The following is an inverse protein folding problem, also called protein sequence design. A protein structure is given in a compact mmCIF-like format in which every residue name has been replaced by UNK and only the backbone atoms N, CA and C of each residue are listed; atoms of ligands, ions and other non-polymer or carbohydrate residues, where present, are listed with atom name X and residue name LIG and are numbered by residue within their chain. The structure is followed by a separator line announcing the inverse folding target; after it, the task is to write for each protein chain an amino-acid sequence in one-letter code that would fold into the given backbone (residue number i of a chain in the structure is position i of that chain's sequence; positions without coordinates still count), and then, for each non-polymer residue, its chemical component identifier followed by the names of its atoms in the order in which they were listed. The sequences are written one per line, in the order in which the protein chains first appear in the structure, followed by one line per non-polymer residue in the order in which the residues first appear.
data_IF_119976910488
#
_entry.id   IF_119976910488
#
_cell.length_a   1.000
_cell.length_b   1.000
_cell.length_c   1.000
_cell.angle_alpha   90.00
_cell.angle_beta   90.00
_cell.angle_gamma   90.00
#
_symmetry.space_group_name_H-M   'P 1'
#
loop_
_entity.id
_entity.type
_entity.pdbx_description
1 polymer ?
#
# COMPACT_ATOMS: atom_id res chain seq x y z
N UNK A 1 -5.88 -20.99 42.16
CA UNK A 1 -6.44 -20.00 40.89
C UNK A 1 -5.36 -19.10 39.96
N UNK A 2 -4.66 -19.51 38.97
CA UNK A 2 -4.34 -19.32 37.66
C UNK A 2 -4.89 -17.95 37.41
N UNK A 3 -4.23 -16.88 37.75
CA UNK A 3 -4.80 -15.55 37.11
C UNK A 3 -4.11 -15.74 35.33
N UNK A 4 -5.23 -15.92 34.99
CA UNK A 4 -5.30 -15.64 33.37
C UNK A 4 -4.71 -14.13 32.80
N UNK A 5 -3.60 -13.93 32.83
CA UNK A 5 -3.02 -13.07 32.22
C UNK A 5 -3.75 -12.45 31.06
N UNK A 6 -4.41 -11.09 31.68
CA UNK A 6 -5.38 -10.51 30.32
C UNK A 6 -4.41 -9.91 29.08
N UNK A 7 -4.29 -11.06 28.44
CA UNK A 7 -3.53 -10.50 27.22
C UNK A 7 -3.90 -9.33 26.53
N UNK A 8 -3.10 -8.44 26.81
CA UNK A 8 -3.70 -7.08 26.07
C UNK A 8 -3.48 -7.30 24.63
N UNK A 9 -4.74 -6.49 23.86
CA UNK A 9 -5.16 -6.90 22.66
C UNK A 9 -3.32 -6.25 21.82
N UNK A 10 -3.32 -6.68 20.56
CA UNK A 10 -1.96 -6.34 19.86
C UNK A 10 -2.54 -4.98 19.39
N UNK A 11 -1.36 -4.22 19.17
CA UNK A 11 -1.11 -2.88 19.41
C UNK A 11 -1.35 -2.48 17.20
N UNK A 12 -2.28 -2.20 17.24
CA UNK A 12 -2.04 -1.29 15.72
C UNK A 12 -1.89 0.07 15.40
N UNK A 13 -0.37 0.09 14.63
CA UNK A 13 0.12 1.67 14.49
C UNK A 13 -0.83 1.99 13.13
N UNK A 14 -1.68 2.64 12.31
CA UNK A 14 -1.55 3.62 11.63
C UNK A 14 -0.86 4.59 11.07
N UNK A 15 -0.15 4.69 9.95
CA UNK A 15 0.55 5.61 9.52
C UNK A 15 -0.15 6.59 8.56
N UNK A 16 -0.53 8.17 8.62
CA UNK A 16 -1.29 8.71 8.18
C UNK A 16 -0.41 9.84 7.74
N UNK A 17 0.78 9.89 6.57
CA UNK A 17 1.33 10.98 6.06
C UNK A 17 0.17 11.51 5.23
N UNK A 18 0.48 13.29 5.58
CA UNK A 18 0.20 14.62 4.77
C UNK A 18 0.64 15.58 4.50
N UNK A 19 0.20 16.25 3.57
CA UNK A 19 0.85 18.01 3.14
C UNK A 19 -0.31 18.24 2.48
N UNK A 20 -0.74 19.79 3.28
CA UNK A 20 -1.70 20.83 2.90
C UNK A 20 -2.90 20.13 2.54
N UNK A 21 -3.62 19.47 3.25
CA UNK A 21 -4.65 18.59 3.24
C UNK A 21 -5.91 18.73 4.16
N UNK A 22 -5.80 19.68 4.92
CA UNK A 22 -6.34 19.51 6.30
C UNK A 22 -8.09 19.15 6.15
N UNK A 23 -8.58 19.63 5.24
CA UNK A 23 -10.04 19.17 5.24
C UNK A 23 -10.34 17.47 4.99
N UNK A 24 -9.09 16.52 4.38
CA UNK A 24 -9.51 15.54 4.30
C UNK A 24 -8.82 14.45 5.25
N UNK A 25 -7.25 15.02 5.71
CA UNK A 25 -7.27 14.64 7.10
C UNK A 25 -8.30 14.42 8.08
N UNK A 26 -9.11 15.60 8.29
CA UNK A 26 -10.05 15.72 9.20
C UNK A 26 -11.03 14.38 9.41
N UNK A 27 -11.41 13.86 7.90
CA UNK A 27 -12.09 13.04 7.65
C UNK A 27 -11.67 11.95 7.74
N UNK A 28 -10.45 11.42 7.31
CA UNK A 28 -9.55 10.33 7.76
C UNK A 28 -9.20 9.99 9.08
N UNK A 29 -9.42 11.02 9.76
CA UNK A 29 -8.79 10.97 11.54
C UNK A 29 -10.02 10.57 12.18
N UNK A 30 -11.21 10.73 11.40
CA UNK A 30 -12.20 10.62 12.57
C UNK A 30 -12.73 9.23 11.91
N UNK A 31 -12.27 9.02 10.66
CA UNK A 31 -12.59 7.66 10.36
C UNK A 31 -11.94 6.49 11.20
N UNK A 32 -10.47 6.89 11.26
CA UNK A 32 -9.34 6.31 11.95
C UNK A 32 -9.90 6.16 13.57
N UNK A 33 -10.04 6.97 14.36
CA UNK A 33 -10.46 7.18 15.46
C UNK A 33 -11.46 6.20 16.10
N UNK A 34 -12.69 6.26 15.28
CA UNK A 34 -13.38 5.55 15.46
C UNK A 34 -13.83 3.71 14.90
N UNK A 35 -13.05 3.34 14.76
CA UNK A 35 -12.36 1.93 14.30
C UNK A 35 -12.55 1.13 16.13
N UNK A 36 -13.31 0.19 15.43
CA UNK A 36 -14.11 -0.74 17.07
C UNK A 36 -12.75 -1.69 17.58
N UNK A 37 -11.67 -1.21 16.84
CA UNK A 37 -10.30 -1.86 17.47
C UNK A 37 -9.73 -1.23 18.66
N UNK A 38 -9.62 -1.51 20.13
CA UNK A 38 -9.57 -1.02 20.92
C UNK A 38 -7.97 -0.47 21.09
N UNK A 39 -6.99 -1.13 20.43
CA UNK A 39 -5.60 -1.18 20.94
C UNK A 39 -5.10 -0.25 19.47
N UNK A 40 -5.59 0.71 19.24
CA UNK A 40 -4.17 1.60 18.41
C UNK A 40 -3.74 2.94 18.61
N UNK A 41 -2.54 3.20 17.81
CA UNK A 41 -2.10 4.18 17.82
C UNK A 41 -2.30 4.78 16.05
N UNK A 42 -2.40 6.38 16.17
CA UNK A 42 -2.28 6.92 14.55
C UNK A 42 -1.16 7.63 15.09
N UNK A 43 -0.34 7.35 13.77
CA UNK A 43 1.03 8.17 13.67
C UNK A 43 0.96 9.20 12.49
N UNK A 44 0.87 10.27 12.69
CA UNK A 44 0.38 11.53 11.69
C UNK A 44 1.95 12.35 11.55
N UNK A 45 2.01 12.14 10.30
CA UNK A 45 3.69 12.53 10.21
C UNK A 45 2.87 13.66 8.65
N UNK A 46 3.27 15.24 9.60
CA UNK A 46 3.42 16.14 7.97
C UNK A 46 4.52 16.65 7.63
N UNK A 47 4.35 16.64 6.13
CA UNK A 47 5.62 16.92 5.40
C UNK A 47 5.66 18.74 5.57
N UNK A 48 6.00 19.40 6.33
CA UNK A 48 5.79 20.77 6.53
C UNK A 48 4.52 21.29 5.56
N UNK A 49 3.30 21.35 6.34
CA UNK A 49 2.13 22.15 5.18
C UNK A 49 2.09 23.64 6.19
N UNK A 50 1.51 23.98 5.16
CA UNK A 50 1.63 25.81 5.22
C UNK A 50 -0.03 25.89 5.10
N UNK A 51 -1.13 25.33 5.49
CA UNK A 51 -2.70 25.02 5.82
C UNK A 51 -2.93 25.09 7.21
N UNK A 52 -3.78 24.78 7.52
CA UNK A 52 -4.49 24.85 8.73
C UNK A 52 -4.14 22.79 9.28
N UNK A 53 -3.39 22.68 8.99
CA UNK A 53 -2.96 21.15 8.90
C UNK A 53 -2.13 21.01 10.48
N UNK A 54 -0.94 21.69 11.13
CA UNK A 54 -0.21 21.74 11.93
C UNK A 54 -1.38 21.84 13.20
N UNK A 55 -1.82 22.93 12.89
CA UNK A 55 -2.89 23.54 14.24
C UNK A 55 -4.07 22.13 14.39
N UNK A 56 -4.26 21.93 13.29
CA UNK A 56 -5.48 20.86 13.60
C UNK A 56 -4.70 19.48 14.42
N UNK A 57 -3.42 18.75 13.87
CA UNK A 57 -3.14 18.02 14.46
C UNK A 57 -2.66 17.96 16.10
N UNK A 58 -1.80 19.28 15.96
CA UNK A 58 -1.60 19.31 17.48
C UNK A 58 -2.50 19.23 18.72
N UNK A 59 -3.44 19.80 18.12
CA UNK A 59 -4.89 20.28 19.10
C UNK A 59 -5.44 18.92 19.25
N UNK A 60 -5.46 17.82 18.37
CA UNK A 60 -5.85 16.81 18.42
C UNK A 60 -4.96 15.74 19.02
N UNK A 61 -3.60 15.87 19.07
CA UNK A 61 -2.50 15.20 19.90
C UNK A 61 -2.68 15.49 21.71
N UNK A 62 -2.98 16.36 21.92
CA UNK A 62 -3.44 17.12 22.92
C UNK A 62 -4.85 16.53 23.62
N UNK A 63 -5.84 16.40 23.20
CA UNK A 63 -6.81 15.63 23.39
C UNK A 63 -7.06 13.74 23.23
N UNK A 64 -6.49 13.27 22.37
CA UNK A 64 -6.15 11.94 22.26
C UNK A 64 -5.03 11.27 22.25
N UNK A 65 -4.79 10.54 23.23
CA UNK A 65 -3.49 9.96 23.46
C UNK A 65 -2.53 8.84 22.53
N UNK A 66 -3.98 8.15 21.61
CA UNK A 66 -3.78 7.38 20.58
C UNK A 66 -3.02 8.26 19.23
N UNK A 67 -3.08 9.46 19.58
CA UNK A 67 -2.30 10.10 18.18
C UNK A 67 -1.27 10.60 18.55
N UNK A 68 -0.40 10.20 17.68
CA UNK A 68 1.48 10.46 17.62
C UNK A 68 1.82 11.61 16.55
N UNK A 69 1.84 12.90 16.94
CA UNK A 69 1.93 13.78 15.47
C UNK A 69 3.16 14.45 15.52
N UNK A 70 3.59 14.71 14.46
CA UNK A 70 4.95 14.74 14.03
C UNK A 70 5.11 15.19 12.76
N UNK A 71 6.12 16.66 12.74
CA UNK A 71 5.69 17.69 11.76
C UNK A 71 7.40 17.38 11.52
N UNK A 72 7.73 16.92 9.97
CA UNK A 72 8.91 17.62 8.65
C UNK A 72 9.37 18.94 8.97
N UNK A 73 10.73 19.27 9.49
CA UNK A 73 11.08 20.42 9.04
C UNK A 73 11.01 21.16 7.67
N UNK A 74 10.84 20.11 6.28
CA UNK A 74 10.58 20.59 5.51
C UNK A 74 9.72 19.62 4.55
N UNK A 75 9.04 19.98 3.53
CA UNK A 75 8.95 19.34 2.96
C UNK A 75 9.78 18.30 1.78
N UNK A 76 10.09 16.84 2.43
CA UNK A 76 10.92 16.03 2.19
C UNK A 76 10.34 14.74 0.37
N UNK A 77 8.98 15.29 0.44
CA UNK A 77 7.97 14.50 -0.88
C UNK A 77 7.40 12.96 -0.26
N UNK A 78 6.46 12.66 -0.79
CA UNK A 78 5.35 11.91 -0.11
C UNK A 78 6.16 10.68 0.03
N UNK A 79 7.05 9.67 -0.55
CA UNK A 79 7.91 8.63 -0.25
C UNK A 79 8.41 8.61 1.08
N UNK A 80 9.31 9.91 1.29
CA UNK A 80 9.87 10.03 2.51
C UNK A 80 9.18 10.45 3.52
N UNK A 81 7.48 11.01 3.23
CA UNK A 81 6.71 11.32 3.88
C UNK A 81 5.94 9.62 5.10
N UNK A 82 5.60 8.96 4.15
CA UNK A 82 5.15 7.41 4.09
C UNK A 82 6.94 6.56 5.09
N UNK A 83 7.81 6.58 4.99
CA UNK A 83 9.36 6.26 5.49
C UNK A 83 8.92 6.53 6.99
N UNK A 84 9.11 7.99 7.14
CA UNK A 84 8.90 8.25 8.61
C UNK A 84 7.72 8.09 9.20
N UNK A 85 6.35 8.04 8.66
CA UNK A 85 5.52 7.11 9.84
C UNK A 85 5.26 5.58 9.89
N UNK A 86 6.41 5.06 9.06
CA UNK A 86 6.81 3.44 9.18
C UNK A 86 7.53 3.57 10.53
N UNK A 87 8.59 4.43 10.17
CA UNK A 87 9.40 4.62 11.15
C UNK A 87 9.38 4.42 12.83
N UNK A 88 8.11 5.81 12.81
CA UNK A 88 7.63 5.57 13.99
C UNK A 88 6.67 5.19 14.38
N UNK A 89 6.27 4.06 13.43
CA UNK A 89 5.42 2.92 14.36
C UNK A 89 5.92 2.16 14.75
N UNK A 90 5.37 1.82 16.63
CA UNK A 90 5.65 0.77 17.51
C UNK A 90 4.42 -0.59 17.49
N UNK A 91 3.78 -0.67 17.38
CA UNK A 91 2.85 -1.92 17.19
C UNK A 91 3.24 -2.87 16.57
N UNK A 92 2.19 -3.75 17.32
CA UNK A 92 2.60 -5.39 16.37
C UNK A 92 2.16 -5.89 15.09
N UNK A 93 1.41 -5.04 14.88
CA UNK A 93 0.50 -4.55 13.53
C UNK A 93 0.81 -3.34 12.79
N UNK A 94 1.01 -3.05 11.63
CA UNK A 94 0.85 -1.58 10.82
C UNK A 94 0.21 -1.51 9.86
N UNK A 95 -0.86 -0.32 9.36
CA UNK A 95 -1.43 -0.19 8.61
C UNK A 95 -0.75 1.37 7.59
N UNK A 96 -0.97 1.51 6.40
CA UNK A 96 -0.55 2.62 5.37
C UNK A 96 -1.91 3.22 5.35
N UNK A 97 -2.27 4.38 5.48
CA UNK A 97 -3.37 5.14 5.06
C UNK A 97 -2.91 6.24 4.35
N UNK A 98 -3.84 6.36 4.01
CA UNK A 98 -4.00 7.89 2.79
C UNK A 98 -5.09 8.96 3.42
N UNK A 99 -4.91 10.30 2.85
CA UNK A 99 -5.64 10.97 3.80
C UNK A 99 -6.75 11.34 3.34
N UNK A 100 -7.19 10.80 2.33
CA UNK A 100 -8.26 10.64 1.31
C UNK A 100 -9.50 9.27 1.07
N UNK A 101 -8.64 8.13 2.16
CA UNK A 101 -9.19 6.73 1.67
C UNK A 101 -10.19 7.07 3.27
N UNK A 102 -11.21 6.00 3.35
CA UNK A 102 -11.89 5.71 4.58
C UNK A 102 -12.27 4.26 4.40
N UNK A 103 -11.36 3.82 5.91
CA UNK A 103 -12.25 2.44 6.09
C UNK A 103 -13.12 2.15 6.81
N UNK A 104 -14.02 1.22 6.71
CA UNK A 104 -14.86 0.69 7.49
C UNK A 104 -14.93 0.86 8.97
N UNK A 105 -16.04 0.76 9.89
CA UNK A 105 -15.08 0.90 11.34
C UNK A 105 -14.91 -0.45 11.73
N UNK A 106 -15.41 -1.53 11.31
CA UNK A 106 -14.75 -3.04 11.62
C UNK A 106 -13.55 -3.12 10.66
N UNK A 107 -12.86 -2.45 10.03
CA UNK A 107 -11.75 -2.36 9.00
C UNK A 107 -10.69 -3.21 9.60
N UNK A 108 -10.16 -2.69 11.21
CA UNK A 108 -8.82 -2.72 11.91
C UNK A 108 -9.17 -4.18 12.73
N UNK A 109 -10.71 -4.67 13.49
CA UNK A 109 -10.67 -5.65 14.07
C UNK A 109 -10.96 -6.98 13.22
N UNK A 110 -11.17 -6.72 11.86
CA UNK A 110 -11.61 -7.89 10.70
C UNK A 110 -10.10 -8.39 10.29
N UNK A 111 -9.45 -7.40 9.82
CA UNK A 111 -7.98 -7.62 9.61
C UNK A 111 -6.68 -8.34 10.98
N UNK A 112 -7.32 -7.63 11.59
CA UNK A 112 -6.50 -8.61 12.83
C UNK A 112 -6.81 -9.91 13.40
N UNK A 113 -8.17 -10.04 13.58
CA UNK A 113 -8.74 -11.73 13.59
C UNK A 113 -8.18 -12.52 12.77
N UNK A 114 -8.15 -11.94 11.47
CA UNK A 114 -7.82 -12.75 10.01
C UNK A 114 -6.01 -13.62 10.03
N UNK A 115 -5.34 -12.05 10.41
CA UNK A 115 -3.78 -12.18 10.96
C UNK A 115 -3.57 -13.16 11.84
N UNK A 116 -4.52 -12.79 13.14
CA UNK A 116 -4.24 -14.12 14.15
C UNK A 116 -4.97 -15.41 13.79
N UNK A 117 -6.10 -15.57 13.04
CA UNK A 117 -6.10 -16.82 12.39
C UNK A 117 -5.20 -17.84 11.21
N UNK A 118 -4.37 -16.73 10.72
CA UNK A 118 -3.59 -17.47 9.55
C UNK A 118 -2.32 -17.26 9.84
N UNK A 119 -1.09 -17.32 10.66
CA UNK A 119 0.33 -16.79 10.93
C UNK A 119 0.78 -16.79 9.40
N UNK A 120 0.51 -17.43 8.03
CA UNK A 120 0.85 -17.35 7.04
C UNK A 120 0.68 -15.95 6.12
N UNK A 121 -0.79 -15.55 6.93
CA UNK A 121 -0.95 -13.81 6.02
C UNK A 121 0.23 -12.84 6.63
N UNK A 122 0.32 -12.13 5.63
CA UNK A 122 1.32 -10.74 5.84
C UNK A 122 0.75 -9.63 5.89
N UNK A 123 -0.59 -9.77 4.68
CA UNK A 123 -1.47 -8.63 4.94
C UNK A 123 -2.66 -9.25 5.05
N UNK A 124 -3.71 -8.91 5.72
CA UNK A 124 -5.44 -8.64 5.62
C UNK A 124 -5.67 -7.44 4.94
N UNK A 125 -6.56 -7.24 4.24
CA UNK A 125 -6.96 -6.07 3.93
C UNK A 125 -8.86 -6.34 3.63
N UNK A 126 -9.70 -5.19 3.80
CA UNK A 126 -11.13 -5.40 3.05
C UNK A 126 -11.17 -5.09 1.72
N UNK A 127 -12.32 -5.06 1.23
CA UNK A 127 -12.88 -5.09 -0.05
C UNK A 127 -12.93 -3.72 -0.37
N UNK A 128 -12.18 -3.45 -1.24
CA UNK A 128 -11.81 -1.54 -1.81
C UNK A 128 -13.26 -1.30 -2.75
N UNK A 129 -13.67 -0.11 -2.27
CA UNK A 129 -14.57 -0.03 -2.79
C UNK A 129 -13.99 1.60 -3.19
N UNK A 130 -14.12 1.76 -4.66
CA UNK A 130 -13.53 2.83 -5.49
C UNK A 130 -14.31 4.12 -5.83
N UNK A 131 -14.15 5.15 -5.19
CA UNK A 131 -14.92 6.55 -4.51
C UNK A 131 -14.72 7.50 -5.69
N UNK A 132 -15.92 8.21 -6.37
CA UNK A 132 -15.55 10.10 -6.23
C UNK A 132 -16.40 10.87 -4.99
N UNK A 133 -15.59 11.39 -4.39
CA UNK A 133 -16.32 12.30 -3.25
C UNK A 133 -16.36 10.85 -2.32
N UNK A 134 -17.63 11.31 -2.31
CA UNK A 134 -19.04 10.30 -0.97
C UNK A 134 -19.18 9.18 -2.15
N UNK A 135 -19.49 9.16 -3.15
CA UNK A 135 -20.19 7.94 -3.63
C UNK A 135 -19.35 6.84 -4.44
N UNK A 136 -19.14 5.70 -4.08
CA UNK A 136 -18.89 5.23 -4.55
C UNK A 136 -19.62 3.67 -5.90
N UNK A 137 -18.45 4.30 -6.79
CA UNK A 137 -18.64 3.95 -8.34
C UNK A 137 -18.38 2.81 -8.83
N UNK A 138 -17.90 2.09 -7.76
CA UNK A 138 -17.16 0.52 -8.71
C UNK A 138 -16.74 -0.55 -7.49
N UNK A 139 -16.76 -1.25 -7.18
CA UNK A 139 -15.96 -2.25 -6.53
C UNK A 139 -14.59 -2.74 -7.29
N UNK A 140 -13.50 -2.24 -6.43
CA UNK A 140 -12.30 -2.79 -6.68
C UNK A 140 -11.56 -4.30 -7.01
N UNK A 141 -10.86 -4.04 -7.62
CA UNK A 141 -10.03 -5.67 -7.83
C UNK A 141 -9.78 -6.10 -6.30
N UNK A 142 -9.76 -7.44 -5.96
CA UNK A 142 -9.46 -8.34 -4.56
C UNK A 142 -7.68 -8.61 -4.97
N UNK A 143 -7.33 -8.58 -3.88
CA UNK A 143 -5.92 -9.08 -3.58
C UNK A 143 -5.65 -10.17 -3.25
N UNK A 144 -5.90 -11.33 -3.68
CA UNK A 144 -5.32 -12.99 -2.95
C UNK A 144 -4.26 -13.27 -3.54
N UNK A 145 -3.32 -13.16 -2.73
CA UNK A 145 -1.76 -14.08 -3.19
C UNK A 145 -2.39 -15.10 -2.30
N UNK A 146 -2.52 -16.24 -2.64
CA UNK A 146 -2.37 -17.53 -1.60
C UNK A 146 -1.25 -18.16 -1.38
N UNK A 147 -0.83 -18.19 -2.79
CA UNK A 147 0.06 -19.61 -2.82
C UNK A 147 0.96 -19.41 -2.04
N UNK A 148 1.33 -21.07 -1.64
CA UNK A 148 2.22 -21.67 -0.75
C UNK A 148 3.76 -20.95 -1.17
N UNK A 149 4.33 -20.71 -2.30
CA UNK A 149 5.58 -20.44 -2.99
C UNK A 149 5.45 -18.70 -2.93
N UNK A 150 6.46 -18.21 -2.10
CA UNK A 150 6.84 -16.48 -2.43
C UNK A 150 6.86 -16.25 -3.64
N UNK A 151 7.54 -16.73 -4.31
CA UNK A 151 8.00 -17.03 -6.09
C UNK A 151 6.94 -16.69 -6.54
N UNK A 152 5.87 -18.03 -6.00
CA UNK A 152 4.30 -17.61 -7.69
C UNK A 152 3.75 -16.44 -6.82
N UNK A 153 3.18 -15.88 -5.47
CA UNK A 153 2.91 -14.73 -4.88
C UNK A 153 3.59 -13.86 -5.55
N UNK A 154 4.98 -13.49 -5.84
CA UNK A 154 5.57 -12.37 -6.35
C UNK A 154 4.55 -11.99 -8.12
N UNK A 155 5.10 -13.34 -8.55
CA UNK A 155 4.03 -13.43 -9.97
C UNK A 155 2.66 -13.35 -10.00
N UNK A 156 2.00 -13.88 -9.60
CA UNK A 156 0.76 -13.94 -9.15
C UNK A 156 0.47 -12.08 -9.17
N UNK A 157 1.47 -11.57 -7.91
CA UNK A 157 1.38 -9.77 -7.87
C UNK A 157 1.00 -9.02 -9.40
N UNK A 158 2.52 -9.40 -9.76
CA UNK A 158 2.43 -8.72 -11.18
C UNK A 158 1.72 -8.46 -12.27
N UNK A 159 0.92 -9.62 -12.08
CA UNK A 159 -0.08 -10.23 -12.96
C UNK A 159 -1.26 -9.25 -12.40
N UNK A 160 -1.58 -9.14 -11.54
CA UNK A 160 -3.12 -8.80 -11.23
C UNK A 160 -2.77 -7.16 -10.64
N UNK A 161 -2.08 -6.39 -10.21
CA UNK A 161 -1.77 -5.70 -9.05
C UNK A 161 -2.72 -4.60 -10.29
N UNK A 162 -3.55 -3.79 -9.80
CA UNK A 162 -3.96 -2.54 -10.51
C UNK A 162 -3.77 -0.81 -9.47
N UNK A 163 -4.96 -1.16 -8.34
CA UNK A 163 -4.90 0.14 -8.01
C UNK A 163 -3.97 0.31 -6.49
N UNK A 164 -3.17 -0.77 -6.64
CA UNK A 164 -2.36 -1.54 -5.26
C UNK A 164 -3.16 -1.19 -4.10
N UNK A 165 -4.37 -1.37 -4.25
CA UNK A 165 -4.93 -1.27 -2.67
C UNK A 165 -4.31 -2.01 -1.29
N UNK A 166 -3.77 -2.99 -1.73
CA UNK A 166 -3.26 -3.88 -0.42
C UNK A 166 -1.99 -3.02 0.09
N UNK A 167 -1.43 -2.25 -0.42
CA UNK A 167 -0.88 -1.06 0.49
C UNK A 167 -1.68 -0.53 1.76
N UNK A 168 -2.71 -0.59 1.61
CA UNK A 168 -3.50 -0.32 3.16
C UNK A 168 -3.99 -1.04 3.59
N UNK A 169 -3.61 -2.13 3.97
CA UNK A 169 -4.17 -3.20 4.19
C UNK A 169 -3.66 -3.17 5.51
N UNK A 170 -4.19 -4.27 6.66
CA UNK A 170 -3.37 -4.25 8.03
C UNK A 170 -2.09 -5.49 7.71
N UNK A 171 -0.52 -4.91 8.08
CA UNK A 171 0.36 -6.25 7.91
C UNK A 171 1.18 -6.33 9.23
N UNK A 172 1.34 -7.32 9.65
CA UNK A 172 2.70 -7.59 10.63
C UNK A 172 4.06 -6.68 10.50
N UNK A 173 3.75 -6.17 11.77
CA UNK A 173 4.88 -5.61 12.00
C UNK A 173 6.40 -6.20 11.95
N UNK A 174 6.52 -7.64 11.96
CA UNK A 174 7.51 -7.87 11.32
C UNK A 174 7.87 -8.04 10.06
N UNK A 175 7.17 -8.14 9.31
CA UNK A 175 6.93 -8.29 7.63
C UNK A 175 7.56 -6.43 7.37
N UNK A 176 7.02 -5.27 7.89
CA UNK A 176 7.25 -4.12 7.51
C UNK A 176 8.56 -3.88 8.34
N UNK A 177 9.19 -4.21 9.18
CA UNK A 177 10.51 -4.17 9.73
C UNK A 177 11.75 -4.93 8.67
N UNK A 178 11.08 -6.10 7.94
CA UNK A 178 12.28 -6.98 7.43
C UNK A 178 12.14 -6.51 5.64
N UNK A 179 11.20 -5.61 5.48
CA UNK A 179 10.95 -4.90 4.09
C UNK A 179 11.87 -3.65 4.21
N UNK A 180 12.64 -3.67 3.14
CA UNK A 180 13.48 -2.22 3.17
C UNK A 180 12.72 -1.30 2.17
N UNK A 181 12.57 -0.19 2.29
CA UNK A 181 12.57 1.06 1.43
C UNK A 181 13.00 0.61 0.17
N UNK A 182 12.04 0.57 -0.65
CA UNK A 182 11.78 0.82 -2.19
C UNK A 182 12.34 1.52 -2.93
N UNK A 183 13.29 1.64 -3.69
CA UNK A 183 13.96 3.28 -4.37
C UNK A 183 12.82 3.62 -4.77
N UNK A 184 13.39 5.04 -5.09
CA UNK A 184 12.44 6.41 -5.86
C UNK A 184 12.29 5.71 -7.33
N UNK A 185 11.34 5.35 -7.72
CA UNK A 185 11.56 5.09 -9.01
C UNK A 185 9.68 4.79 -9.41
N UNK A 186 9.71 4.79 -10.51
CA UNK A 186 8.01 4.32 -10.85
C UNK A 186 7.67 3.01 -10.37
N UNK A 187 6.37 2.90 -9.77
CA UNK A 187 5.62 1.70 -9.56
C UNK A 187 6.90 1.85 -8.04
N UNK A 188 7.19 1.98 -7.41
CA UNK A 188 8.38 1.86 -5.57
C UNK A 188 7.33 1.56 -5.27
N UNK A 189 5.97 2.00 -5.01
CA UNK A 189 4.90 0.90 -3.91
C UNK A 189 4.53 -0.74 -4.48
N UNK A 190 5.00 -0.88 -5.89
CA UNK A 190 4.38 -2.21 -6.61
C UNK A 190 5.72 -2.87 -6.31
N UNK A 191 7.13 -2.47 -6.24
CA UNK A 191 8.13 -3.28 -5.70
C UNK A 191 8.39 -3.38 -4.13
N UNK A 192 7.80 -2.59 -3.22
CA UNK A 192 7.69 -3.21 -1.94
C UNK A 192 6.34 -4.23 -1.55
N UNK A 193 5.66 -3.93 -2.34
CA UNK A 193 4.42 -5.10 -2.08
C UNK A 193 4.65 -6.08 -2.66
N UNK A 194 5.64 -6.22 -3.67
CA UNK A 194 5.94 -7.51 -4.38
C UNK A 194 7.19 -8.29 -3.15
N UNK A 195 7.84 -7.37 -2.53
CA UNK A 195 8.86 -7.80 -1.42
C UNK A 195 7.80 -8.61 -0.32
N UNK A 196 6.78 -7.83 0.34
CA UNK A 196 6.16 -8.16 0.95
C UNK A 196 5.41 -9.30 0.63
N UNK A 197 4.55 -9.61 -0.14
CA UNK A 197 4.24 -10.88 -0.86
C UNK A 197 5.34 -11.83 -1.04
N UNK A 198 6.17 -11.37 -1.09
CA UNK A 198 7.31 -12.94 -1.16
C UNK A 198 7.52 -13.56 0.09
N UNK A 199 6.98 -12.53 1.54
CA UNK A 199 6.99 -13.57 2.51
C UNK A 199 6.25 -13.81 3.09
N UNK A 200 4.81 -13.03 2.81
CA UNK A 200 3.83 -14.05 3.09
C UNK A 200 2.55 -14.12 2.42
N UNK A 201 1.07 -14.63 2.42
CA UNK A 201 0.07 -14.46 1.99
C UNK A 201 -0.49 -12.99 2.03
N UNK A 202 -1.23 -12.54 1.09
CA UNK A 202 -2.00 -11.52 1.16
C UNK A 202 -3.57 -12.29 0.98
N UNK A 203 -4.39 -11.30 2.03
CA UNK A 203 -5.82 -11.88 1.20
C UNK A 203 -6.79 -10.76 1.98
N UNK A 204 -7.83 -10.29 0.81
CA UNK A 204 -8.82 -9.92 1.11
C UNK A 204 -10.24 -9.90 1.33
N UNK A 205 -10.30 -9.71 2.32
CA UNK A 205 -11.64 -10.12 3.14
C UNK A 205 -13.08 -9.41 2.58
N UNK A 206 -14.46 -10.57 2.47
CA UNK A 206 -15.53 -9.33 2.37
C UNK A 206 -16.31 -9.12 3.31
N UNK A 207 -15.94 -9.03 4.44
CA UNK A 207 -16.43 -8.95 5.86
C UNK A 207 -16.55 -7.35 6.02
N UNK A 208 -15.27 -6.56 5.60
CA UNK A 208 -15.03 -5.29 5.94
C UNK A 208 -14.68 -4.22 4.48
N UNK A 209 -14.61 -3.43 4.23
CA UNK A 209 -14.31 -2.21 3.52
C UNK A 209 -13.36 -1.42 3.52
N UNK A 210 -12.82 -0.99 2.31
CA UNK A 210 -11.90 0.66 2.53
C UNK A 210 -12.82 1.40 1.13
N UNK A 211 -12.85 2.34 1.49
CA UNK A 211 -13.49 3.40 0.51
C UNK A 211 -11.92 3.92 -0.46
N UNK A 212 -11.63 3.71 -1.24
CA UNK A 212 -10.50 4.21 -1.84
C UNK A 212 -10.81 5.24 -2.75
N UNK A 213 -10.42 6.80 -2.57
CA UNK A 213 -10.47 8.04 -4.06
C UNK A 213 -10.00 7.80 -4.43
N UNK A 214 -10.89 7.81 -6.48
CA UNK A 214 -10.14 7.68 -7.58
C UNK A 214 -9.43 9.15 -7.40
N UNK A 215 -8.71 8.89 -8.32
CA UNK A 215 -8.07 10.58 -9.44
C UNK A 215 -7.41 11.70 -8.13
N UNK A 216 -6.76 10.60 -7.27
CA UNK A 216 -6.26 11.54 -5.93
C UNK A 216 -4.81 12.27 -6.49
N UNK A 217 -3.54 12.49 -5.64
CA UNK A 217 -2.81 13.76 -6.03
C UNK A 217 -2.40 13.81 -7.45
N UNK A 218 -2.17 12.66 -8.49
CA UNK A 218 -1.40 12.36 -9.81
C UNK A 218 -2.71 11.43 -10.53
N UNK A 219 -2.90 12.51 -11.90
CA UNK A 219 -3.61 11.69 -12.69
C UNK A 219 -2.84 11.53 -14.20
N UNK A 220 -1.71 11.74 -14.27
CA UNK A 220 -1.11 11.00 -15.00
C UNK A 220 0.40 10.40 -14.75
N UNK A 221 1.30 9.74 -15.43
CA UNK A 221 2.10 8.60 -15.47
C UNK A 221 3.46 9.96 -15.23
N UNK A 222 3.48 11.03 -15.99
CA UNK A 222 4.15 12.18 -16.09
C UNK A 222 4.34 12.96 -14.58
N UNK A 223 2.69 13.65 -14.45
CA UNK A 223 2.67 14.12 -13.16
C UNK A 223 3.29 13.54 -11.96
N UNK A 224 2.86 11.84 -11.80
CA UNK A 224 3.50 10.92 -10.78
C UNK A 224 5.09 11.25 -10.88
N UNK A 225 5.48 10.92 -12.24
CA UNK A 225 6.92 11.05 -12.24
C UNK A 225 7.76 13.12 -11.76
N UNK A 226 7.28 13.60 -11.78
CA UNK A 226 7.15 15.30 -11.34
C UNK A 226 6.94 15.16 -10.05
N UNK A 227 6.08 14.89 -9.65
CA UNK A 227 5.83 14.56 -8.02
C UNK A 227 6.78 14.24 -7.49
N UNK A 228 7.08 12.57 -7.75
CA UNK A 228 8.18 12.03 -7.11
C UNK A 228 9.38 12.09 -7.95
N UNK A 229 9.58 13.16 -8.50
CA UNK A 229 11.19 13.70 -8.41
C UNK A 229 11.83 13.35 -9.52
N UNK A 230 11.40 12.50 -10.21
CA UNK A 230 11.53 11.01 -10.93
C UNK A 230 12.34 11.57 -12.57
N UNK A 231 13.17 11.11 -13.17
CA UNK A 231 13.92 11.30 -14.32
C UNK A 231 12.26 11.17 -15.73
N UNK A 232 12.36 12.25 -16.24
CA UNK A 232 11.19 12.33 -17.34
C UNK A 232 10.79 11.35 -18.24
N UNK A 233 11.91 10.45 -18.41
CA UNK A 233 11.89 9.20 -19.18
C UNK A 233 11.13 8.06 -18.34
N UNK A 234 11.14 8.36 -17.19
CA UNK A 234 10.19 7.20 -16.35
C UNK A 234 8.74 7.55 -16.63
N UNK A 235 8.33 8.93 -16.92
CA UNK A 235 7.22 9.38 -17.12
C UNK A 235 6.44 9.13 -18.31
N UNK A 236 7.49 9.06 -19.30
CA UNK A 236 7.15 8.72 -20.71
C UNK A 236 7.36 6.87 -21.10
N UNK A 237 7.90 6.38 -20.83
CA UNK A 237 7.98 5.07 -20.56
C UNK A 237 7.61 4.59 -18.85
N UNK A 238 6.85 4.20 -18.66
CA UNK A 238 6.11 3.65 -16.87
C UNK A 238 6.11 2.40 -17.42
N UNK A 239 6.26 1.55 -17.69
CA UNK A 239 5.95 0.55 -17.67
C UNK A 239 7.17 -0.31 -17.81
N UNK A 240 7.92 0.41 -18.88
CA UNK A 240 9.54 -0.21 -19.01
C UNK A 240 10.35 0.21 -17.52
N UNK A 241 10.10 1.58 -17.36
CA UNK A 241 10.98 1.60 -15.87
C UNK A 241 10.50 0.67 -14.78
N UNK A 242 9.09 0.47 -14.77
CA UNK A 242 8.86 -0.98 -13.64
C UNK A 242 9.23 -2.19 -13.69
N UNK A 243 9.49 -2.24 -15.21
CA UNK A 243 9.66 -3.68 -15.29
C UNK A 243 11.49 -4.00 -15.36
N UNK A 244 12.14 -2.65 -15.70
CA UNK A 244 13.40 -2.85 -15.27
C UNK A 244 13.76 -2.67 -13.85
N UNK A 245 13.30 -2.21 -12.82
CA UNK A 245 13.28 -1.54 -11.63
C UNK A 245 12.95 -3.02 -11.05
N UNK A 246 11.65 -3.70 -11.21
CA UNK A 246 11.35 -5.11 -10.52
C UNK A 246 11.98 -6.15 -10.74
N UNK A 247 12.83 -6.50 -12.03
CA UNK A 247 13.82 -7.10 -12.65
C UNK A 247 15.01 -6.79 -11.23
N UNK A 248 15.54 -5.89 -11.24
CA UNK A 248 16.87 -5.47 -10.71
C UNK A 248 16.26 -5.55 -9.20
N UNK A 249 15.14 -5.53 -8.66
CA UNK A 249 15.20 -5.31 -7.20
C UNK A 249 14.79 -6.74 -6.77
N UNK A 250 14.21 -7.85 -7.65
CA UNK A 250 13.98 -9.59 -7.34
C UNK A 250 15.60 -10.06 -7.59
N UNK A 251 16.05 -9.10 -8.47
CA UNK A 251 17.89 -10.16 -9.32
C UNK A 251 19.04 -9.90 -8.08
N UNK A 252 19.24 -9.15 -7.67
CA UNK A 252 19.95 -8.82 -6.66
C UNK A 252 19.78 -7.63 -5.51
N UNK A 253 18.91 -6.03 -5.75
CA UNK A 253 19.18 -5.13 -5.54
C UNK A 253 18.33 -5.38 -3.63
N UNK A 254 17.29 -6.20 -3.54
CA UNK A 254 16.64 -5.94 -2.92
C UNK A 254 16.81 -7.44 -1.64
N UNK A 255 17.26 -7.40 -0.78
CA UNK A 255 17.63 -8.77 0.37
C UNK A 255 16.42 -9.12 0.46
N UNK A 256 15.18 -9.25 0.68
CA UNK A 256 14.16 -9.99 1.17
C UNK A 256 14.24 -11.13 -0.21
N UNK A 257 14.48 -11.07 -1.23
CA UNK A 257 14.59 -12.19 -2.26
C UNK A 257 15.69 -13.27 -1.68
N UNK A 258 17.06 -12.60 -0.98
CA UNK A 258 18.67 -13.30 -0.87
C UNK A 258 18.24 -15.05 0.02
N UNK A 259 17.41 -15.63 0.72
CA UNK A 259 17.21 -16.92 0.79
C UNK A 259 16.74 -17.67 -0.81
N UNK A 260 16.30 -17.03 -1.81
CA UNK A 260 16.44 -17.97 -3.31
C UNK A 260 17.47 -17.90 -3.54
N UNK A 261 18.78 -17.79 -3.64
CA UNK A 261 20.36 -17.49 -3.96
C UNK A 261 20.18 -16.77 -5.24
N UNK A 262 21.32 -16.82 -5.92
CA UNK A 262 21.23 -15.66 -7.10
C UNK A 262 20.49 -16.81 -8.62
N UNK A 263 20.53 -17.97 -8.93
CA UNK A 263 19.96 -18.14 -9.81
C UNK A 263 18.44 -18.74 -9.90
N UNK A 264 18.59 -19.04 -8.49
CA UNK A 264 16.19 -18.64 -8.65
C UNK A 264 16.00 -17.26 -8.26
N UNK A 265 17.24 -16.37 -7.97
CA UNK A 265 16.50 -15.10 -8.48
C UNK A 265 16.57 -14.48 -9.64
N UNK A 266 17.18 -14.92 -10.41
CA UNK A 266 17.18 -14.33 -11.82
C UNK A 266 15.77 -15.21 -12.46
N UNK A 267 15.77 -16.04 -12.32
CA UNK A 267 14.56 -17.21 -12.59
C UNK A 267 13.38 -16.38 -12.51
N UNK A 268 13.30 -16.07 -10.93
CA UNK A 268 11.98 -15.02 -10.61
C UNK A 268 11.85 -13.59 -10.91
N UNK A 269 13.37 -13.12 -11.46
CA UNK A 269 12.91 -11.67 -12.12
C UNK A 269 12.74 -12.05 -13.82
N UNK A 270 13.14 -12.84 -14.03
CA UNK A 270 13.15 -12.78 -15.55
C UNK A 270 11.25 -13.52 -15.90
N UNK A 271 10.68 -13.79 -14.56
CA UNK A 271 8.91 -14.78 -15.04
C UNK A 271 9.18 -13.10 -14.65
N UNK A 272 8.75 -12.42 -13.80
CA UNK A 272 8.19 -11.04 -13.65
C UNK A 272 8.31 -10.15 -15.03
N UNK A 273 9.54 -9.93 -15.13
CA UNK A 273 9.74 -9.08 -16.26
C UNK A 273 8.73 -9.42 -17.78
N UNK A 274 8.38 -11.18 -18.21
CA UNK A 274 8.03 -11.42 -19.09
C UNK A 274 6.77 -11.10 -18.33
N UNK A 275 5.70 -11.82 -17.43
CA UNK A 275 4.59 -11.16 -16.55
C UNK A 275 4.36 -9.96 -17.10
N UNK A 276 4.91 -9.00 -16.90
CA UNK A 276 4.46 -7.41 -16.89
C UNK A 276 4.49 -7.20 -18.77
N UNK A 277 5.52 -7.53 -19.56
CA UNK A 277 5.68 -7.54 -20.78
C UNK A 277 4.23 -8.09 -21.47
N UNK A 278 3.86 -9.29 -21.03
CA UNK A 278 3.04 -10.20 -21.51
C UNK A 278 1.40 -9.08 -21.12
N UNK A 279 1.61 -8.64 -20.08
CA UNK A 279 0.27 -8.53 -19.55
C UNK A 279 0.40 -6.67 -20.24
N UNK A 280 1.38 -5.87 -20.54
CA UNK A 280 1.28 -4.52 -21.11
C UNK A 280 1.69 -3.81 -22.43
N UNK A 281 1.99 -4.75 -22.68
CA UNK A 281 2.60 -4.85 -24.48
C UNK A 281 1.66 -5.70 -25.27
N UNK A 282 1.50 -7.57 -24.91
CA UNK A 282 0.88 -8.00 -25.48
C UNK A 282 -0.38 -8.19 -25.72
N UNK A 283 -1.08 -7.45 -24.15
CA UNK A 283 -2.54 -7.24 -23.73
C UNK A 283 -2.92 -6.26 -24.49
N UNK A 284 -2.08 -5.03 -24.71
CA UNK A 284 -2.21 -3.93 -25.54
C UNK A 284 -2.72 -3.98 -27.44
N UNK A 285 -2.02 -4.81 -27.73
CA UNK A 285 -2.09 -5.30 -29.53
C UNK A 285 -3.44 -6.06 -29.52
N UNK A 286 -3.32 -7.38 -28.16
CA UNK A 286 -4.79 -7.93 -28.82
C UNK A 286 -5.90 -7.35 -28.59
N UNK A 287 -6.00 -5.75 -27.35
CA UNK A 287 -7.22 -5.25 -27.51
C UNK A 287 -7.62 -3.86 -28.68
N UNK A 288 -6.43 -3.53 -29.10
CA UNK A 288 -6.44 -3.16 -30.46
C UNK A 288 -6.73 -3.82 -31.75
N UNK A 289 -6.31 -5.10 -31.88
CA UNK A 289 -7.06 -6.13 -32.88
C UNK A 289 -8.05 -6.30 -32.56
N UNK A 290 -8.71 -6.71 -31.45
CA UNK A 290 -10.60 -6.86 -31.75
C UNK A 290 -11.03 -5.58 -31.67
N UNK A 291 -10.66 -4.32 -31.11
CA UNK A 291 -11.25 -3.02 -31.33
C UNK A 291 -11.31 -3.43 -32.90
N UNK A 292 -10.25 -3.08 -34.28
CA UNK A 292 -10.45 -2.63 -34.96
C UNK A 292 -11.49 -4.44 -35.77
N UNK A 293 -11.13 -5.03 -35.55
CA UNK A 293 -12.38 -6.42 -35.85
C UNK A 293 -13.76 -5.99 -35.84
N UNK A 294 -13.88 -5.60 -34.43
CA UNK A 294 -15.30 -4.98 -34.03
C UNK A 294 -15.71 -4.43 -34.84
N UNK A 295 -15.19 -3.20 -35.57
CA UNK A 295 -15.27 -1.67 -36.35
C UNK A 295 -15.62 -2.36 -37.46
N UNK A 296 -14.78 -3.84 -38.06
CA UNK A 296 -15.11 -4.33 -39.62
C UNK A 296 -16.69 -5.01 -39.78
N UNK A 297 -17.09 -5.23 -38.79
CA UNK A 297 -18.14 -6.13 -38.44
C UNK A 297 -19.59 -5.29 -37.84
N UNK A 298 -19.56 -3.82 -38.11
CA UNK A 298 -20.20 -2.71 -38.29
C UNK A 298 -20.84 -2.13 -39.38
#
# INVERSE_FOLDING_TARGET
MHEAGRMTAPIVSIGLPTYNREKLLRRAVDALLSQDYPALELVISDNASTDGTEAFCRALADRDPRVKYFRQPKNAGATANYLEVQRRATGDYYMNMADDDTPAVNYVSECVAALEADPKLAIALGRPLMSEGEVVVKDGARTNLLQESGADRVVAYYRTVEENVAFLGVMRASVLRATPPAPNTMGNDWLYMAAVAFQGKIRTLETTSIKKQMGGASRSTKEIAAYLKLPRIQGVLPIESIMLSAFQDVAWRNPVFAPLGPLRRWRLASRVAKTLSMRFHVGRVAKGVRRRLSRKAR
#
